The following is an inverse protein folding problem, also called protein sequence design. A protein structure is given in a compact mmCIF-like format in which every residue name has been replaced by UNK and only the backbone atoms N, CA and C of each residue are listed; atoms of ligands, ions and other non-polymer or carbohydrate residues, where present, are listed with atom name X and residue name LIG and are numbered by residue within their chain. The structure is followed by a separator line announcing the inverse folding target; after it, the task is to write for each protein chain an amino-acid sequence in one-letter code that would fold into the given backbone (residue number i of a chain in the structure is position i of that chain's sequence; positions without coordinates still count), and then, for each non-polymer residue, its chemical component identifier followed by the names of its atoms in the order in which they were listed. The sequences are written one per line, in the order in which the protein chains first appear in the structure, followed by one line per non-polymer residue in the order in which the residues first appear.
data_IF_948592022448
#
_entry.id   IF_948592022448
#
_cell.length_a   1.000
_cell.length_b   1.000
_cell.length_c   1.000
_cell.angle_alpha   90.00
_cell.angle_beta   90.00
_cell.angle_gamma   90.00
#
_symmetry.space_group_name_H-M   'P 1'
#
loop_
_entity.id
_entity.type
_entity.pdbx_description
1 polymer ?
#
# COMPACT_ATOMS: atom_id res chain seq x y z
N UNK A 1 17.56 -44.80 12.15
CA UNK A 1 17.97 -44.45 11.47
C UNK A 1 17.36 -45.23 9.96
N UNK A 2 16.58 -44.66 9.16
CA UNK A 2 16.71 -43.12 8.45
C UNK A 2 15.37 -42.88 8.48
N UNK A 3 14.89 -41.61 8.44
CA UNK A 3 14.40 -40.66 7.97
C UNK A 3 14.69 -39.68 7.08
N UNK A 4 15.38 -40.46 5.86
CA UNK A 4 15.97 -40.02 4.30
C UNK A 4 14.25 -40.20 3.58
N UNK A 5 14.51 -39.10 2.84
CA UNK A 5 12.69 -38.73 1.72
C UNK A 5 11.48 -39.14 1.96
N UNK A 6 11.19 -38.68 3.54
CA UNK A 6 9.68 -38.72 3.97
C UNK A 6 8.70 -37.93 3.71
N UNK A 7 9.04 -36.52 3.50
CA UNK A 7 8.51 -35.73 3.06
C UNK A 7 7.45 -35.73 1.34
N UNK A 8 6.53 -35.46 2.28
CA UNK A 8 5.65 -35.42 0.85
C UNK A 8 5.71 -34.08 0.04
N UNK A 9 5.38 -33.84 -1.14
CA UNK A 9 4.75 -32.92 -1.68
C UNK A 9 4.22 -32.11 -0.90
N UNK A 10 3.49 -32.31 0.08
CA UNK A 10 1.96 -31.25 0.55
C UNK A 10 3.62 -30.11 1.24
N UNK A 11 4.90 -30.99 1.79
CA UNK A 11 6.11 -29.90 2.23
C UNK A 11 6.81 -29.61 1.59
N UNK A 12 6.59 -29.49 0.31
CA UNK A 12 7.80 -28.87 -0.71
C UNK A 12 7.85 -27.34 -0.90
N UNK A 13 9.20 -26.80 -0.03
CA UNK A 13 9.45 -25.64 -0.17
C UNK A 13 9.98 -24.86 -1.50
N UNK A 14 9.26 -23.75 -1.78
CA UNK A 14 9.59 -23.49 -3.27
C UNK A 14 10.15 -21.75 -2.68
N UNK A 15 11.09 -21.51 -3.41
CA UNK A 15 11.84 -20.86 -3.40
C UNK A 15 11.72 -19.62 -4.27
N UNK A 16 11.19 -18.37 -3.79
CA UNK A 16 10.99 -17.28 -5.48
C UNK A 16 11.88 -15.88 -5.08
N UNK A 17 12.33 -15.97 -5.85
CA UNK A 17 13.41 -14.69 -6.23
C UNK A 17 12.83 -13.24 -6.97
N UNK A 18 12.44 -12.72 -6.15
CA UNK A 18 11.75 -10.89 -6.18
C UNK A 18 13.38 -10.40 -6.45
N UNK A 19 12.98 -9.25 -7.63
CA UNK A 19 13.78 -8.07 -8.02
C UNK A 19 14.31 -7.37 -6.64
N UNK A 20 15.00 -6.65 -6.47
CA UNK A 20 15.78 -5.75 -5.11
C UNK A 20 15.02 -4.36 -5.68
N UNK A 21 13.96 -4.79 -4.21
CA UNK A 21 13.19 -3.47 -4.25
C UNK A 21 13.24 -3.28 -2.86
N UNK A 22 12.72 -1.44 -2.54
CA UNK A 22 12.64 -1.32 -1.01
C UNK A 22 10.88 -1.51 -0.09
N UNK A 23 10.96 -0.99 1.21
CA UNK A 23 9.95 -1.15 1.73
C UNK A 23 9.37 -0.23 1.14
N UNK A 24 9.18 0.91 0.68
CA UNK A 24 8.17 1.89 0.47
C UNK A 24 8.21 3.35 1.49
N UNK A 25 7.50 3.90 1.60
CA UNK A 25 6.66 5.02 2.49
C UNK A 25 5.55 4.09 3.28
N UNK A 26 5.81 4.63 3.92
CA UNK A 26 4.15 4.58 5.05
C UNK A 26 4.08 5.89 5.99
N UNK A 27 2.66 6.18 5.82
CA UNK A 27 1.91 7.36 6.02
C UNK A 27 1.02 6.88 7.39
N UNK A 28 1.61 6.97 9.19
CA UNK A 28 1.15 5.77 10.05
C UNK A 28 -0.20 6.92 10.24
N UNK A 29 -0.66 5.91 11.22
CA UNK A 29 -2.26 6.64 12.21
C UNK A 29 -2.45 8.03 12.61
N UNK A 30 -0.96 7.87 12.92
CA UNK A 30 -0.61 9.22 13.97
C UNK A 30 -0.02 10.46 13.29
N UNK A 31 0.45 10.27 11.74
CA UNK A 31 1.08 11.30 11.12
C UNK A 31 0.18 12.87 10.93
N UNK A 32 0.91 13.53 11.82
CA UNK A 32 0.00 15.10 11.31
C UNK A 32 -0.01 15.00 9.66
N UNK A 33 -1.19 15.77 9.17
CA UNK A 33 -0.89 16.10 7.78
C UNK A 33 -0.12 16.70 6.71
N UNK A 34 0.07 15.89 6.06
CA UNK A 34 1.58 16.49 5.11
C UNK A 34 1.62 16.27 3.89
N UNK A 35 2.42 16.50 3.52
CA UNK A 35 2.40 17.41 1.74
C UNK A 35 3.44 16.64 1.23
N UNK A 36 3.23 15.60 0.11
CA UNK A 36 3.98 15.09 -0.94
C UNK A 36 3.29 15.19 -2.43
N UNK A 37 4.35 16.00 -2.99
CA UNK A 37 3.92 16.77 -4.11
C UNK A 37 5.37 16.72 -5.26
N UNK A 38 5.29 16.25 -6.18
CA UNK A 38 6.02 15.77 -7.68
C UNK A 38 7.20 14.70 -7.20
N UNK A 39 6.93 13.67 -6.34
CA UNK A 39 7.33 12.43 -5.94
C UNK A 39 7.49 11.40 -6.96
N UNK A 40 8.32 10.71 -7.57
CA UNK A 40 8.46 9.45 -7.95
C UNK A 40 8.79 8.63 -7.28
N UNK A 41 7.80 7.37 -7.37
CA UNK A 41 7.98 6.56 -6.43
C UNK A 41 8.10 5.23 -7.28
N UNK A 42 9.16 4.54 -7.47
CA UNK A 42 9.24 3.08 -8.12
C UNK A 42 10.28 2.29 -7.27
N UNK A 43 10.38 0.69 -7.96
CA UNK A 43 11.01 -0.30 -6.72
C UNK A 43 10.71 -0.56 -5.95
N UNK A 44 9.21 0.16 -5.22
CA UNK A 44 9.10 -0.32 -4.02
C UNK A 44 7.89 -1.61 -3.28
N UNK A 45 7.51 -1.59 -2.48
CA UNK A 45 6.99 -3.01 -1.36
C UNK A 45 7.01 -3.74 -1.04
N UNK A 46 8.48 -3.97 -1.07
CA UNK A 46 9.28 -4.70 -0.49
C UNK A 46 8.84 -5.47 1.07
N UNK A 47 8.74 -6.76 1.07
CA UNK A 47 8.44 -7.60 2.31
C UNK A 47 9.11 -6.85 3.67
N UNK A 48 7.52 -6.40 4.07
CA UNK A 48 7.73 -5.90 5.42
C UNK A 48 8.09 -6.82 6.54
N UNK A 49 9.44 -6.22 7.56
CA UNK A 49 9.90 -7.36 7.97
C UNK A 49 9.02 -8.08 9.50
N UNK A 50 8.15 -7.21 9.80
CA UNK A 50 7.30 -7.51 10.65
C UNK A 50 6.35 -8.24 10.58
N UNK A 51 5.43 -8.19 8.99
CA UNK A 51 4.03 -9.36 8.96
C UNK A 51 5.34 -10.11 7.87
N UNK A 52 6.56 -9.98 7.53
CA UNK A 52 6.57 -10.94 6.40
C UNK A 52 5.72 -10.49 4.94
N UNK A 53 4.96 -9.97 4.80
CA UNK A 53 3.85 -9.55 3.58
C UNK A 53 4.58 -8.83 2.72
N UNK A 54 4.35 -8.30 1.24
CA UNK A 54 4.05 -7.52 0.73
C UNK A 54 3.28 -6.30 1.14
N UNK A 55 3.80 -5.01 0.73
CA UNK A 55 2.82 -4.26 1.41
C UNK A 55 2.90 -2.79 0.34
N UNK A 56 1.73 -1.76 -0.20
CA UNK A 56 2.02 -1.32 -1.22
C UNK A 56 3.26 -0.27 -1.13
N UNK A 57 3.50 0.18 -2.50
CA UNK A 57 4.50 1.33 -2.54
C UNK A 57 4.18 3.06 -1.35
N UNK A 58 3.09 3.30 -1.12
CA UNK A 58 2.91 3.96 -0.51
C UNK A 58 1.65 3.92 0.27
N UNK A 59 1.66 3.34 1.60
CA UNK A 59 0.98 3.02 2.28
C UNK A 59 0.26 4.32 3.15
N UNK A 60 -0.88 4.46 3.48
CA UNK A 60 -1.92 5.60 4.25
C UNK A 60 -2.57 4.63 4.71
N UNK A 61 -2.19 5.08 6.44
CA UNK A 61 -3.29 4.21 7.38
C UNK A 61 -4.33 5.38 7.55
N UNK A 62 -3.92 6.79 7.53
CA UNK A 62 -5.23 7.59 7.70
C UNK A 62 -5.36 8.97 6.63
N UNK A 63 -6.04 8.75 5.49
CA UNK A 63 -5.91 9.28 4.42
C UNK A 63 -6.33 11.13 5.05
N UNK A 64 -5.66 12.12 5.57
CA UNK A 64 -5.75 13.37 5.14
C UNK A 64 -4.45 14.31 4.83
N UNK A 65 -3.78 13.70 4.07
CA UNK A 65 -2.69 13.78 3.46
C UNK A 65 -3.13 14.58 1.57
N UNK A 66 -2.18 15.62 1.47
CA UNK A 66 -2.19 16.31 0.28
C UNK A 66 -1.38 15.30 -0.61
N UNK A 67 -1.85 14.96 -1.69
CA UNK A 67 -0.88 13.88 -2.64
C UNK A 67 -1.31 14.89 -3.78
N UNK A 68 -0.45 15.43 -4.48
CA UNK A 68 0.30 15.67 -6.28
C UNK A 68 0.88 15.23 -7.16
N UNK A 69 0.34 15.59 -8.22
CA UNK A 69 1.56 15.42 -9.38
C UNK A 69 2.41 14.55 -8.90
N UNK A 70 2.70 13.37 -8.41
CA UNK A 70 3.15 12.00 -7.83
C UNK A 70 2.82 10.75 -8.92
N UNK A 71 3.98 10.37 -9.65
CA UNK A 71 3.97 9.21 -10.16
C UNK A 71 4.55 7.70 -9.44
N UNK A 72 3.90 7.03 -8.97
CA UNK A 72 3.77 5.51 -8.49
C UNK A 72 3.94 4.29 -9.54
N UNK A 73 5.25 4.11 -10.30
CA UNK A 73 5.25 3.48 -10.96
C UNK A 73 6.06 2.20 -11.14
N UNK A 74 6.08 0.52 -11.24
CA UNK A 74 7.20 -0.50 -11.07
C UNK A 74 7.36 -1.03 -9.53
N UNK A 75 6.25 -1.00 -9.16
CA UNK A 75 6.24 -1.17 -7.79
C UNK A 75 5.78 -2.92 -7.43
N UNK A 76 6.48 -3.38 -6.62
CA UNK A 76 6.30 -4.89 -6.36
C UNK A 76 4.63 -5.49 -5.74
N UNK A 77 4.05 -4.41 -5.23
CA UNK A 77 2.79 -4.53 -4.89
C UNK A 77 1.61 -3.65 -5.81
N UNK A 78 0.89 -3.26 -4.53
CA UNK A 78 -0.15 -2.38 -4.85
C UNK A 78 0.89 -1.11 -5.39
N UNK A 79 0.52 0.39 -6.11
CA UNK A 79 1.30 1.55 -5.66
C UNK A 79 0.47 2.18 -4.41
N UNK A 80 -0.33 2.48 -4.35
CA UNK A 80 -0.62 3.40 -2.80
C UNK A 80 -2.06 2.24 -2.41
N UNK A 81 -1.50 2.15 -1.03
CA UNK A 81 -3.25 1.37 -0.03
C UNK A 81 -3.57 2.36 0.84
N UNK A 82 -4.92 2.59 0.87
CA UNK A 82 -5.20 3.66 1.77
C UNK A 82 -6.31 2.99 2.81
N UNK A 83 -6.05 2.38 4.37
CA UNK A 83 -6.48 2.07 5.42
C UNK A 83 -7.70 2.88 5.52
N UNK A 84 -7.65 4.01 6.21
CA UNK A 84 -9.19 4.80 6.73
C UNK A 84 -8.93 6.11 5.48
N UNK A 85 -9.35 6.82 5.80
CA UNK A 85 -9.77 7.94 4.97
C UNK A 85 -10.47 8.97 6.38
N UNK A 86 -10.66 10.13 5.74
CA UNK A 86 -10.91 11.51 6.59
C UNK A 86 -12.28 12.00 5.87
N UNK A 87 -13.61 11.25 6.36
CA UNK A 87 -15.05 10.96 5.62
C UNK A 87 -15.23 12.75 6.11
N UNK A 88 -14.69 13.39 7.17
CA UNK A 88 -15.41 15.13 7.13
C UNK A 88 -14.67 15.83 6.31
N UNK A 89 -13.81 15.32 5.81
CA UNK A 89 -12.32 16.21 4.80
C UNK A 89 -13.69 15.87 3.59
N UNK A 90 -14.90 15.75 2.82
CA UNK A 90 -15.87 15.31 2.23
C UNK A 90 -16.17 16.93 2.04
N UNK A 91 -16.67 17.50 3.15
CA UNK A 91 -17.00 19.17 3.16
C UNK A 91 -15.85 20.32 2.61
N UNK A 92 -14.50 19.49 2.06
CA UNK A 92 -13.77 20.67 1.38
C UNK A 92 -12.78 19.72 0.08
N UNK A 93 -13.76 19.42 -1.00
CA UNK A 93 -13.39 18.75 -2.13
C UNK A 93 -11.77 18.49 -2.81
N UNK A 94 -11.52 19.86 -1.96
CA UNK A 94 -10.44 20.73 -3.17
C UNK A 94 -8.89 20.09 -2.16
N UNK A 95 -8.98 19.93 -0.30
CA UNK A 95 -8.12 20.17 0.23
C UNK A 95 -7.17 18.30 0.90
N UNK A 96 -8.06 17.19 0.18
CA UNK A 96 -7.19 15.81 0.39
C UNK A 96 -7.77 15.14 -0.66
N UNK A 97 -6.46 15.12 -1.91
CA UNK A 97 -6.86 14.71 -3.24
C UNK A 97 -5.97 13.86 -3.57
N UNK A 98 -5.74 12.77 -4.01
CA UNK A 98 -5.08 12.53 -5.57
C UNK A 98 -5.34 13.16 -6.34
N UNK A 99 -4.23 14.36 -6.66
CA UNK A 99 -4.83 15.22 -8.06
C UNK A 99 -2.79 14.87 -8.80
N UNK A 100 -3.31 14.82 -10.27
CA UNK A 100 -2.74 14.93 -11.13
C UNK A 100 -1.87 13.77 -11.08
N UNK A 101 -2.23 12.48 -10.16
CA UNK A 101 -1.33 11.32 -9.90
C UNK A 101 -1.19 10.54 -11.08
N UNK A 102 0.10 9.43 -11.11
CA UNK A 102 -0.01 8.90 -12.24
C UNK A 102 0.71 7.32 -11.49
N UNK A 103 -0.19 6.02 -11.76
CA UNK A 103 -0.38 4.61 -11.10
C UNK A 103 -0.23 3.85 -12.10
N UNK A 104 1.32 3.38 -12.35
CA UNK A 104 1.45 2.22 -13.65
C UNK A 104 2.00 1.37 -13.58
N UNK A 105 2.25 0.24 -13.98
CA UNK A 105 2.89 -1.18 -13.77
C UNK A 105 3.18 -1.47 -12.69
N UNK A 106 2.57 -1.34 -11.90
CA UNK A 106 2.79 -1.66 -10.48
C UNK A 106 2.00 -3.37 -10.58
N UNK A 107 2.56 -4.95 -9.69
CA UNK A 107 2.74 -5.82 -9.62
C UNK A 107 1.34 -6.47 -9.16
N UNK A 108 0.43 -4.94 -8.63
CA UNK A 108 -0.57 -5.81 -8.35
C UNK A 108 -2.05 -4.49 -8.34
N UNK A 109 -2.45 -3.68 -8.01
CA UNK A 109 -3.20 -2.18 -8.20
C UNK A 109 -2.43 -1.28 -8.21
N UNK A 110 -3.07 0.00 -9.13
CA UNK A 110 -2.60 0.98 -9.05
C UNK A 110 -2.93 1.52 -7.46
N UNK A 111 -3.99 1.99 -6.97
CA UNK A 111 -4.76 2.24 -5.96
C UNK A 111 -5.57 1.21 -5.05
N UNK A 112 -5.42 0.72 -3.98
CA UNK A 112 -6.19 0.08 -2.70
C UNK A 112 -6.71 0.90 -1.93
N UNK A 113 -8.25 0.29 -1.77
CA UNK A 113 -8.89 1.48 -0.72
C UNK A 113 -9.92 0.13 0.41
N UNK A 114 -9.62 0.18 1.87
CA UNK A 114 -10.43 -0.20 2.73
C UNK A 114 -11.93 0.62 2.86
N UNK A 115 -11.62 1.51 2.67
CA UNK A 115 -12.45 2.30 3.10
C UNK A 115 -12.82 3.49 2.02
N UNK A 116 -14.33 4.11 1.93
CA UNK A 116 -14.70 5.05 0.63
C UNK A 116 -14.47 6.51 1.70
N UNK A 117 -14.19 6.90 0.35
CA UNK A 117 -13.96 8.24 0.84
C UNK A 117 -12.64 9.36 0.39
N UNK A 118 -11.79 8.49 -0.55
CA UNK A 118 -10.80 9.41 -1.23
C UNK A 118 -11.49 10.10 -2.74
N UNK A 119 -10.89 11.14 -2.80
CA UNK A 119 -10.93 12.28 -3.98
C UNK A 119 -9.89 12.02 -4.87
N UNK A 120 -10.01 11.60 -6.36
CA UNK A 120 -9.09 10.80 -7.29
C UNK A 120 -9.50 12.08 -8.16
N UNK A 121 -8.56 13.06 -8.66
CA UNK A 121 -8.84 13.60 -9.59
C UNK A 121 -7.69 13.61 -10.58
N UNK A 122 -8.08 14.47 -12.18
CA UNK A 122 -6.96 14.65 -13.05
C UNK A 122 -5.71 13.47 -12.98
N UNK A 123 -5.87 12.02 -12.76
CA UNK A 123 -5.20 10.41 -12.24
C UNK A 123 -5.45 9.71 -13.42
N UNK A 124 -4.26 9.48 -14.02
CA UNK A 124 -3.90 7.95 -14.47
C UNK A 124 -3.85 6.84 -13.81
N UNK A 125 -4.37 5.84 -13.98
CA UNK A 125 -4.34 4.40 -13.65
C UNK A 125 -4.23 3.40 -14.57
N UNK A 126 -2.91 3.02 -15.32
CA UNK A 126 -2.93 2.19 -16.47
C UNK A 126 -1.75 1.15 -16.23
N UNK A 127 -1.89 0.06 -17.15
CA UNK A 127 -1.12 -1.00 -17.16
C UNK A 127 -0.77 -1.55 -15.60
N UNK A 128 -1.45 -1.60 -14.84
CA UNK A 128 -1.06 -2.27 -13.72
C UNK A 128 -1.59 -3.78 -13.66
N UNK A 129 -0.95 -4.71 -12.91
CA UNK A 129 -1.41 -6.15 -13.21
C UNK A 129 -2.55 -6.91 -12.56
N UNK A 130 -2.92 -6.06 -11.30
CA UNK A 130 -4.57 -5.78 -11.17
C UNK A 130 -5.34 -5.33 -11.42
N UNK A 131 -5.79 -4.02 -11.10
CA UNK A 131 -7.22 -3.32 -10.90
C UNK A 131 -6.30 -2.09 -10.86
N UNK A 132 -6.76 -1.45 -11.71
CA UNK A 132 -6.44 0.28 -11.43
C UNK A 132 -6.98 1.11 -9.95
N UNK A 133 -8.00 0.89 -9.66
CA UNK A 133 -8.90 1.29 -8.24
C UNK A 133 -9.20 -0.23 -7.84
N UNK A 134 -8.87 -0.71 -6.63
CA UNK A 134 -9.43 -2.06 -6.04
C UNK A 134 -9.82 -1.88 -4.78
N UNK A 135 -11.54 -1.76 -4.48
CA UNK A 135 -11.85 -1.90 -3.17
C UNK A 135 -12.66 -3.28 -2.21
N UNK A 136 -11.35 -2.75 -1.28
CA UNK A 136 -11.80 -4.28 -0.47
C UNK A 136 -11.61 -3.93 0.88
N UNK A 137 -13.08 -4.03 1.59
CA UNK A 137 -13.52 -3.54 3.51
C UNK A 137 -12.25 -4.12 4.17
N UNK A 138 -12.37 -5.32 3.87
CA UNK A 138 -11.72 -6.55 4.47
C UNK A 138 -10.31 -6.29 5.34
N UNK A 139 -9.99 -5.88 6.34
CA UNK A 139 -9.08 -5.98 7.03
C UNK A 139 -9.04 -7.34 8.19
N UNK A 140 -8.15 -7.77 7.99
CA UNK A 140 -7.70 -8.97 8.59
C UNK A 140 -7.43 -8.83 10.31
N UNK A 141 -7.17 -9.96 10.92
CA UNK A 141 -6.80 -9.67 12.67
C UNK A 141 -5.31 -9.29 12.61
N UNK A 142 -4.06 -10.02 11.56
CA UNK A 142 -3.08 -9.19 11.63
C UNK A 142 -2.98 -7.81 11.31
N UNK A 143 -3.39 -7.57 10.38
CA UNK A 143 -3.33 -5.96 9.64
C UNK A 143 -4.41 -4.95 11.11
N UNK A 144 -5.09 -5.33 11.45
CA UNK A 144 -5.34 -4.70 12.48
C UNK A 144 -4.61 -4.82 13.91
N UNK A 145 -3.69 -5.70 14.16
CA UNK A 145 -2.98 -5.93 15.35
C UNK A 145 -1.50 -4.74 15.19
N UNK A 146 -0.98 -4.63 13.75
CA UNK A 146 0.02 -4.45 12.94
C UNK A 146 0.10 -2.72 13.18
N UNK A 147 -1.72 -2.49 12.60
CA UNK A 147 -2.05 -0.74 12.79
C UNK A 147 -2.10 -0.37 14.22
N UNK A 148 -2.36 -1.28 15.10
CA UNK A 148 -2.78 -1.09 16.43
C UNK A 148 -0.89 -1.07 17.22
N UNK A 149 0.16 -1.79 16.48
CA UNK A 149 1.14 -1.84 17.46
C UNK A 149 2.45 -0.25 16.71
N UNK A 150 2.06 0.68 15.70
CA UNK A 150 1.93 1.88 15.62
C UNK A 150 1.67 3.17 16.23
N UNK A 151 0.41 3.11 16.80
CA UNK A 151 -0.22 3.86 18.22
C UNK A 151 0.34 3.67 18.79
N UNK A 152 1.16 2.49 19.97
CA UNK A 152 1.49 2.63 21.04
C UNK A 152 2.76 3.09 20.83
N UNK A 153 3.70 3.85 20.03
CA UNK A 153 4.74 4.49 20.03
C UNK A 153 4.74 5.88 20.67
N UNK A 154 3.36 6.39 20.87
CA UNK A 154 3.06 7.52 21.35
C UNK A 154 2.98 7.36 23.22
N UNK A 155 3.31 6.01 23.32
CA UNK A 155 3.50 5.96 24.96
C UNK A 155 4.86 5.84 25.51
#
# INVERSE_FOLDING_TARGET
WELENSCSHAEDVGIRCYPGTWAGIRLGMTAHESHIKGVVIEKAGLLDYTTRTFKPALQIDFHHHVIQDIEVRDNSHDGVGVIYSNQYAIANPDARVFKGCSFTRNKRHGISLKQMGVNITESDLRANDGSGLHFNPFISRAEQRELAGWLKLLQ
#
